data_IF_715612059346
#
_entry.id   IF_715612059346
#
_cell.length_a   1.000
_cell.length_b   1.000
_cell.length_c   1.000
_cell.angle_alpha   90.00
_cell.angle_beta   90.00
_cell.angle_gamma   90.00
#
_symmetry.space_group_name_H-M   'P 1'
#
loop_
_entity.id
_entity.type
_entity.pdbx_description
1 polymer ?
#
# COMPACT_ATOMS: atom_id res chain seq x y z
N UNK A 1 -10.53 -19.88 5.22
CA UNK A 1 -10.26 -19.64 3.95
C UNK A 1 -10.90 -20.37 3.42
N UNK A 2 -11.82 -20.23 1.79
CA UNK A 2 -12.51 -21.20 1.10
C UNK A 2 -11.80 -22.03 0.35
N UNK A 3 -11.58 -23.34 -0.01
CA UNK A 3 -11.28 -23.96 -1.21
C UNK A 3 -10.47 -23.20 -2.33
N UNK A 4 -9.16 -23.32 -2.80
CA UNK A 4 -8.81 -22.34 -3.46
C UNK A 4 -8.42 -20.94 -3.49
N UNK A 5 -8.52 -20.58 -1.82
CA UNK A 5 -7.97 -18.99 -1.80
C UNK A 5 -6.46 -19.61 -0.66
N UNK A 6 -5.41 -19.01 -1.16
CA UNK A 6 -3.89 -18.68 -0.52
C UNK A 6 -3.97 -17.11 0.33
N UNK A 7 -3.47 -17.18 1.32
CA UNK A 7 -2.89 -15.82 2.20
C UNK A 7 -1.51 -15.23 1.04
N UNK A 8 -1.80 -14.32 1.03
CA UNK A 8 -0.94 -13.33 0.10
C UNK A 8 0.13 -12.46 1.04
N UNK A 9 -0.22 -11.89 1.99
CA UNK A 9 -0.42 -10.80 3.28
C UNK A 9 -0.94 -11.13 4.68
N UNK A 10 -0.38 -10.99 5.89
CA UNK A 10 -0.24 -11.34 6.96
C UNK A 10 0.34 -9.81 7.87
N UNK A 11 -0.55 -9.32 7.91
CA UNK A 11 -0.51 -7.89 8.65
C UNK A 11 -0.90 -7.55 9.93
N UNK A 12 0.25 -7.50 10.87
CA UNK A 12 0.35 -7.50 11.91
C UNK A 12 -0.88 -5.96 12.48
N UNK A 13 -2.26 -6.33 13.36
CA UNK A 13 -2.68 -5.35 13.94
C UNK A 13 -2.25 -4.43 15.39
N UNK A 14 -2.44 -5.70 16.53
CA UNK A 14 -2.52 -5.62 17.67
C UNK A 14 -1.81 -7.23 17.98
N UNK A 15 -1.08 -6.75 19.60
CA UNK A 15 -0.62 -7.97 20.09
C UNK A 15 -1.26 -7.77 21.61
N UNK A 16 -1.42 -8.77 22.42
CA UNK A 16 -1.66 -8.48 23.71
C UNK A 16 -0.90 -9.74 24.93
N UNK A 17 -0.58 -9.41 25.81
CA UNK A 17 0.50 -10.31 26.46
C UNK A 17 0.09 -10.39 27.91
N UNK A 18 -0.70 -11.39 28.02
CA UNK A 18 -1.33 -11.70 29.69
C UNK A 18 -2.59 -10.83 30.08
N UNK A 19 -3.05 -9.72 29.12
CA UNK A 19 -3.75 -9.36 28.96
C UNK A 19 -4.40 -8.04 28.80
N UNK A 20 -2.94 -7.67 28.73
CA UNK A 20 -2.48 -5.98 28.09
C UNK A 20 -2.38 -5.64 27.07
N UNK A 21 -3.66 -5.12 26.46
CA UNK A 21 -3.94 -5.06 25.17
C UNK A 21 -2.77 -3.64 24.23
N UNK A 22 -2.98 -3.54 22.97
CA UNK A 22 -2.49 -2.38 22.68
C UNK A 22 -0.81 -2.55 22.36
N UNK A 23 -0.56 -3.66 22.49
CA UNK A 23 1.26 -3.47 22.09
C UNK A 23 1.45 -3.55 20.35
N UNK A 24 2.17 -3.18 20.01
CA UNK A 24 2.92 -3.22 18.81
C UNK A 24 3.19 -4.27 18.11
N UNK A 25 4.85 -3.87 19.25
CA UNK A 25 6.17 -5.13 19.28
C UNK A 25 6.22 -5.68 21.08
N UNK A 26 6.00 -6.94 20.85
CA UNK A 26 5.86 -7.86 21.71
C UNK A 26 7.16 -8.55 22.14
N UNK A 27 8.30 -8.42 20.91
CA UNK A 27 9.89 -8.67 21.46
C UNK A 27 10.56 -8.14 22.73
N UNK A 28 10.48 -9.19 23.07
CA UNK A 28 11.34 -8.87 25.03
C UNK A 28 10.78 -8.25 25.62
N UNK A 29 9.35 -8.64 25.59
CA UNK A 29 7.83 -8.68 26.59
C UNK A 29 8.33 -10.07 27.41
N UNK A 30 8.24 -10.04 28.90
CA UNK A 30 7.83 -11.43 29.66
C UNK A 30 6.61 -11.69 30.13
N UNK A 31 5.75 -12.61 29.23
CA UNK A 31 4.46 -13.15 29.72
C UNK A 31 4.25 -14.61 29.57
N UNK A 32 3.24 -15.22 29.96
CA UNK A 32 2.51 -16.53 30.03
C UNK A 32 1.68 -16.94 28.70
N UNK A 33 1.06 -15.77 27.76
CA UNK A 33 0.15 -16.04 26.84
C UNK A 33 0.40 -14.60 25.93
N UNK A 34 0.48 -14.78 25.16
CA UNK A 34 0.28 -14.26 23.73
C UNK A 34 -0.53 -14.15 23.08
N UNK A 35 -1.38 -13.33 22.47
CA UNK A 35 -2.85 -13.18 21.68
C UNK A 35 -2.22 -11.89 20.37
N UNK A 36 -2.70 -12.21 19.14
CA UNK A 36 -2.24 -11.22 18.17
C UNK A 36 -3.24 -11.25 17.21
N UNK A 37 -3.57 -10.14 16.98
CA UNK A 37 -5.02 -10.21 15.40
C UNK A 37 -4.18 -9.56 14.49
N UNK A 38 -4.70 -9.91 13.34
CA UNK A 38 -3.71 -9.73 12.18
C UNK A 38 -4.62 -9.64 11.13
N UNK A 39 -4.48 -8.52 10.25
CA UNK A 39 -5.36 -8.35 9.12
C UNK A 39 -4.55 -9.08 7.67
N UNK A 40 -5.75 -10.39 7.02
CA UNK A 40 -5.35 -11.50 6.85
C UNK A 40 -5.66 -11.25 5.22
N UNK A 41 -4.51 -11.03 4.23
CA UNK A 41 -5.09 -10.92 2.46
C UNK A 41 -4.86 -11.83 2.21
N UNK A 42 -6.31 -12.63 1.31
CA UNK A 42 -6.01 -14.10 0.73
C UNK A 42 -6.30 -13.35 -0.82
N UNK A 43 -5.88 -14.61 -1.73
CA UNK A 43 -6.38 -14.16 -3.07
C UNK A 43 -6.74 -15.56 -3.76
N UNK A 44 -7.63 -15.71 -5.06
CA UNK A 44 -7.83 -17.06 -5.31
C UNK A 44 -6.27 -17.46 -6.36
N UNK A 45 -6.16 -18.36 -6.04
CA UNK A 45 -4.72 -19.53 -6.15
C UNK A 45 -5.01 -19.41 -7.88
N UNK A 46 -5.68 -19.50 -8.38
CA UNK A 46 -5.86 -19.34 -9.92
C UNK A 46 -5.63 -18.26 -10.86
N UNK A 47 -6.24 -17.20 -10.26
CA UNK A 47 -5.67 -15.96 -10.49
C UNK A 47 -4.37 -15.66 -10.25
N UNK A 48 -3.91 -15.94 -9.21
CA UNK A 48 -2.11 -15.57 -8.75
C UNK A 48 -1.18 -16.44 -9.80
N UNK A 49 -1.95 -17.83 -9.83
CA UNK A 49 -1.51 -18.81 -11.32
C UNK A 49 -1.20 -18.03 -12.72
N UNK A 50 -2.37 -17.40 -13.16
CA UNK A 50 -2.80 -16.81 -14.12
C UNK A 50 -1.37 -15.89 -14.35
N UNK A 51 -1.40 -14.67 -13.42
CA UNK A 51 -0.54 -13.54 -13.46
C UNK A 51 0.99 -14.48 -13.48
N UNK A 52 1.01 -15.37 -12.97
CA UNK A 52 2.41 -16.01 -12.50
C UNK A 52 3.03 -16.31 -13.94
N UNK A 53 2.03 -17.22 -14.65
CA UNK A 53 2.57 -17.57 -16.22
C UNK A 53 2.18 -16.40 -17.02
N UNK A 54 1.73 -15.42 -17.32
CA UNK A 54 2.16 -14.22 -17.62
C UNK A 54 3.29 -13.58 -18.32
N UNK A 55 3.91 -13.29 -16.72
CA UNK A 55 5.16 -13.00 -16.29
C UNK A 55 6.58 -14.20 -16.53
N UNK A 56 5.92 -15.21 -16.39
CA UNK A 56 6.99 -16.55 -16.91
C UNK A 56 7.20 -16.72 -18.31
N UNK A 57 5.93 -15.89 -19.49
CA UNK A 57 6.05 -16.28 -20.70
C UNK A 57 6.36 -15.05 -20.95
N UNK A 58 6.96 -14.00 -20.61
CA UNK A 58 7.50 -13.14 -20.84
C UNK A 58 8.78 -13.27 -20.31
N UNK A 59 9.16 -14.64 -20.12
CA UNK A 59 10.74 -14.84 -19.65
C UNK A 59 11.11 -14.04 -18.35
N UNK A 60 10.52 -13.84 -17.47
CA UNK A 60 10.83 -13.24 -16.38
C UNK A 60 10.61 -14.08 -15.11
N UNK A 61 10.85 -14.02 -14.43
CA UNK A 61 10.88 -14.53 -12.63
C UNK A 61 10.14 -13.71 -11.92
N UNK A 62 8.33 -14.27 -11.29
CA UNK A 62 7.69 -13.53 -10.35
C UNK A 62 8.58 -13.79 -9.01
N UNK A 63 9.08 -12.65 -8.29
CA UNK A 63 9.69 -12.72 -6.93
C UNK A 63 8.48 -12.67 -6.22
N UNK A 64 7.17 -12.01 -6.18
CA UNK A 64 6.75 -12.39 -5.26
C UNK A 64 4.90 -11.13 -5.62
N UNK A 65 4.67 -11.19 -4.86
CA UNK A 65 2.88 -10.63 -5.34
C UNK A 65 2.63 -9.36 -3.64
N UNK A 66 2.35 -8.70 -4.25
CA UNK A 66 1.66 -7.37 -3.09
C UNK A 66 0.45 -6.84 -3.36
N UNK A 67 0.04 -6.61 -2.56
CA UNK A 67 -1.31 -6.13 -2.27
C UNK A 67 -1.42 -4.68 -3.01
N UNK A 68 -2.34 -4.23 -4.10
CA UNK A 68 -1.95 -2.74 -4.41
C UNK A 68 -2.52 -1.88 -3.94
N UNK A 69 -3.14 -1.36 -3.26
CA UNK A 69 -2.86 -0.40 -1.99
C UNK A 69 -1.84 -0.26 -1.08
N UNK A 70 -1.36 -1.54 -0.55
CA UNK A 70 0.06 -1.29 -0.33
C UNK A 70 1.09 -0.80 -0.97
N UNK A 71 0.89 -1.42 -2.22
CA UNK A 71 2.56 -0.66 -3.32
C UNK A 71 2.10 0.64 -3.55
N UNK A 72 1.02 1.18 -3.47
CA UNK A 72 0.65 2.33 -4.10
C UNK A 72 0.33 3.39 -2.83
N UNK A 73 0.44 2.85 -1.34
CA UNK A 73 0.63 3.72 -0.39
C UNK A 73 2.25 3.67 -0.08
N UNK A 74 3.09 2.52 -0.45
CA UNK A 74 4.24 2.60 -0.35
C UNK A 74 4.90 4.02 -1.23
N UNK A 75 4.50 4.47 -2.72
CA UNK A 75 4.81 5.88 -3.47
C UNK A 75 4.17 6.65 -3.06
N UNK A 76 3.06 7.16 -2.58
CA UNK A 76 2.53 8.32 -2.37
C UNK A 76 2.01 9.06 -0.62
N UNK A 77 2.33 8.17 0.29
CA UNK A 77 1.76 8.36 1.58
C UNK A 77 3.15 8.35 2.23
N UNK A 78 3.00 9.46 3.21
CA UNK A 78 4.10 9.73 3.88
C UNK A 78 4.08 8.89 5.42
N UNK A 79 4.90 8.89 6.00
CA UNK A 79 4.93 7.63 7.45
C UNK A 79 4.44 8.78 8.25
N UNK A 80 3.99 10.29 8.36
CA UNK A 80 3.26 10.66 9.31
C UNK A 80 1.77 10.83 9.06
N UNK A 81 1.70 10.69 7.61
CA UNK A 81 0.01 10.30 7.42
C UNK A 81 -0.50 9.34 7.68
N UNK A 82 0.44 7.93 8.03
CA UNK A 82 0.03 6.70 8.01
C UNK A 82 -0.34 7.03 9.55
N UNK A 83 0.88 7.59 10.16
CA UNK A 83 0.31 7.55 12.08
C UNK A 83 -0.73 8.34 12.11
N UNK A 84 -0.89 9.50 11.46
CA UNK A 84 -2.12 10.59 12.03
C UNK A 84 -3.33 9.53 11.48
N UNK A 85 -3.50 8.99 10.90
CA UNK A 85 -4.43 8.26 9.99
C UNK A 85 -5.01 9.17 8.62
N UNK A 86 -5.11 7.78 7.25
CA UNK A 86 -5.10 8.43 6.05
C UNK A 86 -6.42 7.39 5.08
N UNK A 87 -7.17 7.63 4.60
CA UNK A 87 -7.80 6.86 3.59
C UNK A 87 -7.00 7.58 2.29
N UNK A 88 -6.16 5.71 1.69
CA UNK A 88 -6.08 6.00 0.66
C UNK A 88 -6.84 5.34 -0.42
N UNK A 89 -7.09 6.33 -1.97
CA UNK A 89 -8.34 5.61 -2.74
C UNK A 89 -7.40 6.00 -4.06
N UNK A 90 -7.20 4.69 -4.83
CA UNK A 90 -6.42 4.25 -5.84
C UNK A 90 -8.16 4.34 -6.82
N UNK A 91 -8.11 4.72 -7.61
CA UNK A 91 -8.92 5.10 -8.63
C UNK A 91 -8.32 4.22 -9.98
N UNK A 92 -8.66 3.03 -10.26
CA UNK A 92 -8.44 2.38 -11.42
C UNK A 92 -9.74 2.34 -12.70
N UNK A 93 -8.83 1.54 -13.74
CA UNK A 93 -9.89 0.84 -14.62
C UNK A 93 -11.35 0.60 -14.60
N UNK A 94 -10.85 -0.55 -13.46
CA UNK A 94 -12.16 -1.57 -13.62
C UNK A 94 -12.37 -1.36 -12.04
N UNK A 95 -11.68 -0.84 -10.76
CA UNK A 95 -12.08 -1.18 -9.39
C UNK A 95 -11.41 0.64 -8.96
N UNK A 96 -12.22 0.59 -7.61
CA UNK A 96 -11.63 1.23 -6.89
C UNK A 96 -11.28 1.22 -5.38
N UNK A 97 -10.16 1.26 -5.04
CA UNK A 97 -9.29 0.29 -3.72
C UNK A 97 -9.54 1.08 -2.97
N UNK A 98 -9.31 0.92 -1.63
CA UNK A 98 -9.88 2.09 -0.38
C UNK A 98 -8.38 0.97 0.41
N UNK A 99 -7.91 1.68 0.66
CA UNK A 99 -7.12 1.40 2.38
C UNK A 99 -6.50 2.61 3.57
N UNK A 100 -7.04 1.95 4.35
CA UNK A 100 -7.00 2.87 5.70
C UNK A 100 -6.06 2.41 6.36
N UNK A 101 -5.16 3.74 6.56
CA UNK A 101 -3.74 3.52 7.58
C UNK A 101 -3.93 4.37 8.90
N UNK A 102 -3.64 4.14 10.35
CA UNK A 102 -3.53 4.73 11.39
C UNK A 102 -2.50 4.09 12.38
N UNK A 103 -1.73 4.79 13.10
CA UNK A 103 -1.06 4.65 14.07
C UNK A 103 0.45 3.89 13.04
N UNK A 104 0.83 3.74 11.81
CA UNK A 104 1.71 3.23 11.17
C UNK A 104 1.29 1.90 10.41
N UNK A 105 -0.01 1.32 10.38
CA UNK A 105 -0.24 0.53 10.19
C UNK A 105 -1.22 0.54 9.03
N UNK A 106 -1.82 -0.20 8.44
CA UNK A 106 -2.88 -0.78 7.58
C UNK A 106 -4.02 -1.03 8.56
N UNK A 107 -5.03 -0.47 8.62
CA UNK A 107 -6.61 -0.96 9.71
C UNK A 107 -7.40 -1.58 8.95
N UNK A 108 -7.83 -1.34 7.61
CA UNK A 108 -8.91 -1.38 6.87
C UNK A 108 -8.43 -1.99 5.17
N UNK A 109 -9.64 -2.35 4.40
CA UNK A 109 -9.10 -2.52 3.60
C UNK A 109 -10.58 -2.72 2.75
N UNK A 110 -10.89 -2.23 1.42
CA UNK A 110 -11.76 -2.69 0.92
C UNK A 110 -11.87 -2.18 -0.84
N UNK A 111 -12.88 -2.80 -1.88
CA UNK A 111 -12.55 -2.57 -3.00
C UNK A 111 -13.79 -2.24 -3.37
N UNK A 112 -14.38 -1.47 -4.49
CA UNK A 112 -15.61 -0.98 -4.90
C UNK A 112 -15.02 -1.77 -6.30
N UNK A 113 -16.22 -2.29 -7.11
CA UNK A 113 -16.44 -2.68 -7.99
C UNK A 113 -16.40 -2.19 -9.41
N UNK A 114 -16.08 -1.09 -9.56
CA UNK A 114 -16.29 0.58 -10.21
C UNK A 114 -15.39 1.46 -10.42
N UNK A 115 -14.56 1.31 -11.29
CA UNK A 115 -13.29 2.62 -11.51
C UNK A 115 -13.37 3.37 -12.92
N UNK A 116 -12.79 4.18 -13.65
CA UNK A 116 -12.90 4.94 -14.79
C UNK A 116 -13.34 4.01 -16.33
N UNK A 117 -13.41 3.01 -15.97
CA UNK A 117 -14.17 2.35 -17.55
C UNK A 117 -15.70 2.62 -17.59
N UNK A 118 -16.33 2.44 -16.23
CA UNK A 118 -17.78 2.51 -15.75
C UNK A 118 -18.11 4.04 -16.35
N UNK A 119 -17.29 4.77 -15.87
CA UNK A 119 -17.54 6.50 -16.33
C UNK A 119 -17.74 6.41 -17.98
N UNK A 120 -16.39 5.83 -18.52
CA UNK A 120 -16.32 5.75 -20.21
C UNK A 120 -17.45 5.26 -20.82
N UNK A 121 -17.84 4.06 -20.24
CA UNK A 121 -19.13 3.80 -20.62
C UNK A 121 -20.45 4.43 -20.84
N UNK A 122 -20.60 5.19 -19.45
CA UNK A 122 -21.84 6.03 -19.32
C UNK A 122 -21.85 6.97 -20.40
N UNK A 123 -20.51 7.95 -20.71
CA UNK A 123 -20.47 9.37 -21.38
C UNK A 123 -20.39 8.20 -22.62
N UNK A 124 -20.14 6.91 -23.51
CA UNK A 124 -20.35 6.36 -24.95
C UNK A 124 -21.91 6.11 -25.04
N UNK A 125 -23.05 5.91 -23.91
CA UNK A 125 -24.29 5.69 -24.03
C UNK A 125 -24.94 7.10 -23.96
N UNK A 126 -24.35 7.62 -23.22
CA UNK A 126 -25.05 9.67 -23.03
C UNK A 126 -24.90 10.23 -23.91
N UNK A 127 -23.66 9.84 -24.74
CA UNK A 127 -23.24 10.87 -25.68
C UNK A 127 -23.36 10.09 -27.41
N UNK A 128 -24.34 9.00 -26.92
CA UNK A 128 -23.99 8.00 -27.94
C UNK A 128 -22.97 7.99 -29.07
N UNK A 129 -21.97 7.90 -28.74
CA UNK A 129 -20.37 8.21 -29.45
C UNK A 129 -19.81 6.47 -29.32
N UNK A 130 -18.41 6.28 -29.75
CA UNK A 130 -17.42 4.72 -29.41
C UNK A 130 -17.19 4.77 -28.33
N UNK A 131 -17.10 4.27 -28.01
CA UNK A 131 -16.04 4.02 -26.77
C UNK A 131 -14.49 4.72 -26.86
N UNK A 132 -13.77 4.71 -28.00
CA UNK A 132 -12.35 5.08 -28.12
C UNK A 132 -12.95 6.79 -27.97
N UNK A 133 -13.89 7.33 -28.63
CA UNK A 133 -13.73 8.67 -28.20
C UNK A 133 -14.40 9.53 -27.14
N UNK A 134 -15.32 8.24 -26.58
CA UNK A 134 -16.12 8.40 -25.09
C UNK A 134 -14.59 8.68 -24.09
N UNK A 135 -13.81 7.67 -24.34
CA UNK A 135 -12.29 7.47 -23.25
C UNK A 135 -11.78 8.97 -23.56
N UNK A 136 -11.28 9.29 -24.93
CA UNK A 136 -10.66 10.65 -25.31
C UNK A 136 -11.02 11.56 -24.66
N UNK A 137 -12.48 11.84 -25.09
CA UNK A 137 -13.22 13.08 -24.58
C UNK A 137 -13.57 12.90 -22.72
N UNK A 138 -13.24 11.98 -22.25
CA UNK A 138 -13.02 11.61 -20.85
C UNK A 138 -12.01 12.05 -20.05
N UNK A 139 -10.79 11.65 -20.91
CA UNK A 139 -9.23 12.20 -20.61
C UNK A 139 -9.41 13.71 -21.08
N UNK A 140 -9.65 14.29 -22.42
CA UNK A 140 -9.28 15.79 -22.68
C UNK A 140 -10.05 16.88 -22.06
N UNK A 141 -11.18 16.45 -21.80
CA UNK A 141 -12.60 17.41 -21.15
C UNK A 141 -13.13 17.05 -19.92
N UNK A 142 -12.99 15.87 -19.72
CA UNK A 142 -13.83 15.30 -18.44
C UNK A 142 -13.83 16.34 -17.21
N UNK A 143 -14.66 16.62 -16.29
CA UNK A 143 -15.24 17.46 -15.18
C UNK A 143 -15.70 16.50 -14.30
N UNK A 144 -15.07 16.22 -12.89
CA UNK A 144 -16.25 16.19 -12.29
C UNK A 144 -17.39 17.07 -11.26
N UNK A 145 -17.25 18.15 -11.87
CA UNK A 145 -17.83 19.06 -11.22
C UNK A 145 -18.76 20.61 -12.29
N UNK A 146 -20.06 19.62 -12.89
CA UNK A 146 -20.64 20.44 -13.80
C UNK A 146 -20.88 21.75 -13.67
N UNK A 147 -20.95 22.88 -12.42
CA UNK A 147 -21.02 24.11 -11.88
C UNK A 147 -19.80 24.48 -12.71
N UNK A 148 -18.50 24.26 -13.21
CA UNK A 148 -17.85 25.17 -13.89
C UNK A 148 -17.26 24.97 -15.29
N UNK A 149 -18.66 24.21 -15.52
CA UNK A 149 -18.76 24.21 -17.09
C UNK A 149 -19.66 25.28 -18.22
N UNK A 150 -19.00 25.83 -19.15
CA UNK A 150 -20.10 27.23 -19.14
C UNK A 150 -21.53 26.40 -20.96
N UNK A 151 -22.55 26.92 -20.64
CA UNK A 151 -23.28 26.30 -21.18
C UNK A 151 -22.99 26.41 -23.16
N UNK A 152 -22.20 27.17 -23.57
CA UNK A 152 -21.82 27.33 -24.42
C UNK A 152 -19.68 26.65 -24.79
N UNK A 153 -19.75 25.66 -24.29
CA UNK A 153 -18.70 25.23 -24.25
C UNK A 153 -19.05 23.66 -25.16
N UNK A 154 -18.54 23.80 -26.49
CA UNK A 154 -18.81 22.60 -27.21
C UNK A 154 -18.06 22.23 -27.83
N UNK A 155 -17.78 20.53 -27.67
CA UNK A 155 -16.52 19.56 -28.29
C UNK A 155 -17.66 19.25 -29.56
N UNK A 156 -16.84 19.33 -30.89
CA UNK A 156 -17.11 18.38 -32.16
C UNK A 156 -16.46 17.37 -31.84
N UNK A 157 -17.07 16.05 -31.97
CA UNK A 157 -16.41 14.69 -32.31
C UNK A 157 -17.21 14.37 -33.97
N UNK A 158 -15.96 13.97 -34.62
CA UNK A 158 -16.30 13.06 -35.85
C UNK A 158 -17.03 12.13 -35.61
N UNK A 159 -18.32 12.25 -36.43
CA UNK A 159 -19.39 10.80 -36.68
C UNK A 159 -18.67 9.80 -37.63
N UNK A 160 -19.47 9.11 -37.64
CA UNK A 160 -19.25 7.60 -38.05
C UNK A 160 -19.12 8.10 -39.75
N UNK A 161 -18.80 6.93 -40.17
CA UNK A 161 -18.42 7.13 -42.04
C UNK A 161 -20.04 7.25 -42.48
N UNK A 162 -19.71 8.61 -43.06
CA UNK A 162 -20.69 9.10 -43.89
C UNK A 162 -21.82 10.16 -42.84
N UNK A 163 -21.66 10.14 -41.63
CA UNK A 163 -22.75 11.11 -40.45
C UNK A 163 -21.35 12.28 -40.25
N UNK A 164 -22.44 13.43 -40.09
CA UNK A 164 -22.02 14.97 -39.51
C UNK A 164 -21.42 14.59 -37.86
N UNK A 165 -20.09 15.45 -38.41
CA UNK A 165 -20.14 15.76 -36.81
C UNK A 165 -20.66 15.78 -35.71
N UNK A 166 -20.55 15.36 -34.17
CA UNK A 166 -21.91 15.17 -33.33
C UNK A 166 -21.02 16.57 -32.32
N UNK A 167 -22.07 17.29 -31.80
CA UNK A 167 -21.65 18.55 -31.31
C UNK A 167 -22.29 17.79 -29.64
N UNK A 168 -21.29 18.01 -28.49
CA UNK A 168 -21.43 17.87 -27.44
C UNK A 168 -20.81 18.75 -26.34
N UNK A 169 -21.77 19.20 -25.10
CA UNK A 169 -21.48 20.43 -24.69
C UNK A 169 -20.54 20.13 -23.59
N UNK A 170 -19.74 20.70 -22.79
CA UNK A 170 -19.09 20.16 -21.69
C UNK A 170 -19.63 20.00 -20.76
N UNK A 171 -20.58 21.09 -20.47
CA UNK A 171 -21.38 20.66 -19.15
C UNK A 171 -22.00 19.10 -19.48
N UNK A 172 -22.96 18.88 -20.24
CA UNK A 172 -23.49 17.92 -20.53
C UNK A 172 -22.87 16.54 -20.40
N UNK A 173 -21.75 16.29 -20.75
CA UNK A 173 -20.48 15.76 -20.38
C UNK A 173 -20.04 15.43 -19.09
N UNK A 174 -19.96 16.63 -18.33
CA UNK A 174 -19.86 16.56 -16.84
C UNK A 174 -20.61 16.38 -16.20
N UNK A 175 -21.82 16.09 -16.31
CA UNK A 175 -22.74 15.98 -15.58
C UNK A 175 -23.10 14.54 -15.56
N UNK A 176 -22.86 13.72 -17.40
CA UNK A 176 -22.68 12.22 -16.96
C UNK A 176 -21.44 11.74 -16.24
N UNK A 177 -20.31 12.86 -16.29
CA UNK A 177 -18.97 12.24 -15.77
C UNK A 177 -19.62 12.08 -13.66
N UNK A 178 -20.53 13.24 -13.23
CA UNK A 178 -20.49 13.48 -12.15
C UNK A 178 -21.24 12.30 -11.71
N UNK A 179 -22.32 12.31 -12.11
CA UNK A 179 -23.48 11.22 -11.67
C UNK A 179 -22.52 10.08 -11.00
N UNK A 180 -22.01 9.20 -12.03
CA UNK A 180 -21.24 8.31 -11.92
C UNK A 180 -20.32 8.12 -10.74
N UNK A 181 -19.58 9.47 -11.06
CA UNK A 181 -18.42 9.71 -9.71
C UNK A 181 -18.71 10.00 -8.37
N UNK A 182 -20.10 10.67 -8.06
CA UNK A 182 -20.89 10.61 -7.15
C UNK A 182 -20.91 9.61 -6.39
N UNK A 183 -21.51 8.37 -7.20
CA UNK A 183 -22.17 6.95 -7.11
C UNK A 183 -20.46 6.20 -6.16
N UNK A 184 -19.32 6.57 -7.49
CA UNK A 184 -18.21 5.69 -6.69
C UNK A 184 -17.43 6.03 -5.16
N UNK A 185 -17.75 7.42 -5.18
CA UNK A 185 -17.38 8.26 -3.96
C UNK A 185 -18.03 8.01 -2.58
N UNK A 186 -19.45 7.80 -2.97
CA UNK A 186 -20.65 7.77 -1.95
C UNK A 186 -20.17 6.27 -1.12
N UNK A 187 -20.03 5.16 -2.18
CA UNK A 187 -19.53 3.88 -2.34
C UNK A 187 -18.59 4.03 -0.78
N UNK A 188 -17.25 4.55 -1.46
CA UNK A 188 -16.18 4.57 -0.62
C UNK A 188 -16.30 5.40 0.38
N UNK A 189 -16.95 6.14 0.81
CA UNK A 189 -17.58 6.74 1.95
C UNK A 189 -18.35 5.90 2.97
N UNK A 190 -19.16 4.62 2.53
CA UNK A 190 -19.66 3.88 3.13
C UNK A 190 -18.74 3.21 3.90
N UNK A 191 -17.87 2.73 3.19
CA UNK A 191 -16.40 1.54 3.76
C UNK A 191 -15.87 2.92 5.14
N UNK A 192 -15.60 3.83 4.08
CA UNK A 192 -14.85 4.89 5.35
C UNK A 192 -15.41 5.42 6.77
N UNK A 193 -17.02 5.34 6.73
CA UNK A 193 -18.13 4.86 7.77
C UNK A 193 -17.76 3.66 8.47
N UNK A 194 -17.91 2.47 7.73
CA UNK A 194 -18.53 1.08 8.54
C UNK A 194 -16.82 1.05 9.23
N UNK A 195 -15.36 1.43 8.82
CA UNK A 195 -13.99 1.47 9.84
C UNK A 195 -14.49 1.92 10.88
N UNK A 196 -15.42 2.74 10.79
CA UNK A 196 -15.83 3.81 12.23
C UNK A 196 -14.61 5.40 12.29
N UNK A 197 -14.51 6.31 11.41
CA UNK A 197 -13.53 7.00 11.35
C UNK A 197 -14.27 8.21 12.35
N UNK A 198 -15.67 8.09 12.01
CA UNK A 198 -15.95 9.23 13.18
C UNK A 198 -15.77 8.75 14.64
N UNK A 199 -15.68 7.63 15.27
CA UNK A 199 -15.02 7.76 16.52
C UNK A 199 -13.35 8.24 17.03
N UNK A 200 -13.21 9.15 17.69
CA UNK A 200 -12.02 9.56 18.16
C UNK A 200 -11.07 9.16 17.87
N UNK A 201 -10.73 7.62 18.33
CA UNK A 201 -9.69 6.70 18.38
C UNK A 201 -9.44 6.29 17.04
N UNK A 202 -10.39 6.12 15.58
CA UNK A 202 -10.24 6.08 14.29
C UNK A 202 -10.14 7.15 13.58
N UNK A 203 -10.35 8.59 14.14
CA UNK A 203 -10.47 9.56 13.25
C UNK A 203 -8.92 9.70 12.26
N UNK A 204 -9.12 10.20 11.05
CA UNK A 204 -8.38 10.10 9.91
C UNK A 204 -8.11 11.22 9.70
N UNK A 205 -7.05 12.10 10.63
CA UNK A 205 -6.45 13.53 11.15
C UNK A 205 -5.71 13.20 9.21
N UNK A 206 -5.21 13.08 9.02
CA UNK A 206 -4.54 13.50 7.21
C UNK A 206 -5.51 13.52 6.43
N UNK A 207 -6.58 12.81 6.61
CA UNK A 207 -7.95 13.00 5.33
C UNK A 207 -8.02 11.83 4.44
N UNK A 208 -8.01 12.57 3.15
CA UNK A 208 -7.99 11.26 1.88
C UNK A 208 -6.68 11.64 0.96
N UNK A 209 -6.34 11.03 0.71
CA UNK A 209 -5.77 10.62 -0.41
C UNK A 209 -5.87 10.29 -1.92
N UNK A 210 -6.25 10.73 -2.86
CA UNK A 210 -6.46 10.37 -3.88
C UNK A 210 -5.36 9.57 -5.10
N UNK A 211 -4.98 8.27 -5.77
CA UNK A 211 -4.04 8.02 -6.43
C UNK A 211 -4.81 7.28 -7.72
N UNK A 212 -3.96 6.55 -8.73
CA UNK A 212 -4.21 5.84 -10.03
C UNK A 212 -4.69 6.77 -10.91
N UNK A 213 -5.01 6.59 -12.45
CA UNK A 213 -5.78 6.68 -13.50
C UNK A 213 -7.04 7.84 -13.14
N UNK A 214 -8.00 7.46 -12.52
CA UNK A 214 -8.74 7.80 -12.46
C UNK A 214 -8.87 9.41 -11.66
N UNK A 215 -7.47 9.34 -10.68
CA UNK A 215 -7.29 10.56 -9.65
C UNK A 215 -7.35 11.94 -10.39
N UNK A 216 -6.80 11.73 -11.64
CA UNK A 216 -6.54 12.91 -12.41
C UNK A 216 -7.41 13.67 -13.43
N UNK A 217 -9.06 13.07 -13.27
CA UNK A 217 -9.92 14.05 -13.36
C UNK A 217 -10.19 15.31 -12.92
N UNK A 218 -10.82 15.91 -13.66
CA UNK A 218 -10.90 17.53 -13.18
C UNK A 218 -12.30 17.82 -12.25
N UNK A 219 -11.33 18.44 -11.46
CA UNK A 219 -12.58 18.62 -10.07
C UNK A 219 -12.74 17.54 -9.04
N UNK A 220 -12.51 16.06 -9.15
CA UNK A 220 -12.54 14.95 -8.36
C UNK A 220 -12.10 15.50 -7.23
N UNK A 221 -10.93 16.26 -6.92
CA UNK A 221 -10.48 16.25 -5.12
C UNK A 221 -11.85 17.47 -4.88
N UNK A 222 -12.26 18.23 -5.46
CA UNK A 222 -13.15 19.20 -4.55
C UNK A 222 -14.65 18.53 -4.60
N UNK A 223 -14.80 17.22 -5.47
CA UNK A 223 -16.19 16.50 -4.87
C UNK A 223 -15.82 15.64 -4.18
N UNK A 224 -14.88 15.00 -3.91
CA UNK A 224 -14.65 14.60 -2.44
C UNK A 224 -15.03 14.81 -1.28
N UNK A 225 -14.02 15.84 -1.59
CA UNK A 225 -14.26 17.22 -0.19
C UNK A 225 -15.67 17.28 -0.05
N UNK A 226 -16.09 17.56 -0.63
CA UNK A 226 -17.80 17.82 -0.87
C UNK A 226 -18.93 16.54 -0.34
N UNK A 227 -18.31 15.36 -0.77
CA UNK A 227 -19.52 14.65 -0.31
C UNK A 227 -18.94 14.08 0.92
N UNK A 228 -17.52 14.24 1.37
CA UNK A 228 -17.09 13.55 2.39
C UNK A 228 -16.74 14.88 3.43
N UNK A 229 -16.86 15.65 3.35
CA UNK A 229 -16.08 16.64 4.25
C UNK A 229 -14.63 16.74 5.09
N UNK A 230 -13.94 15.99 3.96
CA UNK A 230 -12.24 15.31 4.45
C UNK A 230 -12.01 16.20 3.73
N UNK A 231 -10.54 16.42 4.20
CA UNK A 231 -9.77 17.14 3.16
C UNK A 231 -9.02 16.07 2.48
N UNK A 232 -8.83 16.76 1.58
CA UNK A 232 -8.26 15.94 0.56
C UNK A 232 -7.07 16.28 -0.19
N UNK A 233 -6.38 15.46 -0.87
CA UNK A 233 -5.12 15.89 -1.72
C UNK A 233 -4.75 14.27 -3.03
N UNK A 234 -3.90 14.88 -3.79
CA UNK A 234 -3.82 13.90 -4.85
C UNK A 234 -2.55 13.51 -4.61
N UNK A 235 -1.82 12.43 -4.31
CA UNK A 235 -0.84 10.87 -4.04
C UNK A 235 0.01 11.17 -5.73
N UNK A 236 0.83 11.92 -5.63
CA UNK A 236 1.94 11.88 -6.81
C UNK A 236 3.08 10.62 -6.56
N UNK A 237 3.63 9.55 -7.35
CA UNK A 237 4.89 9.08 -6.73
C UNK A 237 5.67 10.16 -6.89
N UNK A 238 6.40 10.84 -6.84
CA UNK A 238 7.49 11.79 -6.98
C UNK A 238 8.75 11.39 -5.97
N UNK A 239 8.06 11.88 -4.75
CA UNK A 239 9.20 11.54 -3.84
C UNK A 239 10.10 10.89 -3.51
N UNK A 240 9.95 9.57 -4.53
CA UNK A 240 11.31 8.50 -4.71
C UNK A 240 11.63 8.51 -5.91
N UNK A 241 11.55 9.08 -6.77
CA UNK A 241 12.24 9.65 -8.16
C UNK A 241 13.05 10.15 -8.02
N UNK A 242 14.23 10.31 -9.24
CA UNK A 242 14.99 11.22 -9.68
C UNK A 242 14.96 12.24 -10.02
N UNK A 243 15.60 13.38 -9.50
CA UNK A 243 15.16 14.82 -10.22
C UNK A 243 15.02 14.58 -12.08
N UNK A 244 15.88 14.23 -12.64
CA UNK A 244 15.88 13.56 -13.97
C UNK A 244 15.12 12.50 -14.61
N UNK A 245 14.45 11.81 -14.05
CA UNK A 245 13.20 10.82 -13.96
C UNK A 245 11.97 11.27 -15.28
N UNK A 246 11.44 10.50 -16.38
CA UNK A 246 10.55 11.10 -17.07
C UNK A 246 9.20 11.76 -16.35
N UNK A 247 9.02 13.10 -16.89
CA UNK A 247 7.38 13.00 -16.13
C UNK A 247 6.50 12.33 -15.96
N UNK A 248 6.22 11.63 -17.02
CA UNK A 248 5.48 10.34 -17.21
C UNK A 248 5.29 9.70 -16.25
N UNK A 249 6.08 8.90 -15.27
CA UNK A 249 6.40 8.53 -14.14
C UNK A 249 5.99 9.14 -12.95
N UNK A 250 5.88 10.85 -13.15
CA UNK A 250 5.42 11.63 -11.29
C UNK A 250 4.06 11.00 -11.92
N UNK A 251 2.90 10.60 -12.92
CA UNK A 251 1.39 10.78 -13.01
C UNK A 251 1.08 9.85 -11.55
N UNK A 252 -0.15 10.09 -10.89
CA UNK A 252 -0.50 8.83 -9.68
C UNK A 252 -1.06 7.48 -10.58
N UNK A 253 -0.96 7.78 -11.89
CA UNK A 253 -1.15 6.80 -12.53
C UNK A 253 -0.15 5.27 -12.71
N UNK A 254 1.31 5.67 -12.22
CA UNK A 254 2.29 5.21 -12.14
C UNK A 254 2.73 4.66 -10.27
N UNK A 255 1.57 5.14 -9.43
CA UNK A 255 1.95 5.07 -8.20
C UNK A 255 2.05 3.48 -7.80
N UNK A 256 1.23 2.67 -8.26
CA UNK A 256 1.48 1.14 -7.88
C UNK A 256 2.64 0.84 -8.52
N UNK A 257 3.02 0.74 -9.75
CA UNK A 257 4.46 0.51 -10.50
C UNK A 257 5.83 1.02 -9.40
N UNK A 258 5.62 2.43 -9.43
CA UNK A 258 6.74 2.73 -8.33
C UNK A 258 6.67 1.99 -6.94
N UNK A 259 5.43 1.92 -6.60
CA UNK A 259 5.29 1.26 -5.09
C UNK A 259 5.71 -0.35 -4.87
N UNK A 260 6.11 -1.21 -6.10
CA UNK A 260 6.16 -2.23 -6.67
C UNK A 260 7.53 -2.55 -6.57
N UNK A 261 8.20 -1.22 -6.93
CA UNK A 261 9.45 -1.23 -7.48
C UNK A 261 10.40 -0.84 -6.13
N UNK A 262 9.61 0.03 -4.95
CA UNK A 262 10.05 0.10 -3.44
C UNK A 262 10.35 -0.82 -2.78
N UNK A 263 8.81 -1.40 -2.93
CA UNK A 263 8.59 -2.82 -2.02
C UNK A 263 9.84 -4.05 -2.42
N UNK A 264 10.27 -3.92 -3.75
CA UNK A 264 11.22 -4.97 -4.53
C UNK A 264 12.44 -4.87 -3.79
N UNK A 265 13.05 -3.43 -4.04
CA UNK A 265 14.52 -2.45 -3.14
C UNK A 265 14.05 -3.05 -1.83
N UNK A 266 13.20 -3.34 -1.15
CA UNK A 266 13.17 -3.24 0.64
C UNK A 266 12.94 -4.56 0.53
N UNK A 267 12.73 -5.59 0.16
CA UNK A 267 13.20 -7.22 -0.06
C UNK A 267 14.38 -7.33 0.05
N UNK A 268 15.06 -7.03 -1.29
CA UNK A 268 16.27 -7.08 -1.40
C UNK A 268 17.56 -6.83 -0.64
N UNK A 269 17.19 -5.54 0.22
CA UNK A 269 17.91 -5.29 1.31
C UNK A 269 17.71 -6.16 2.97
N UNK A 270 16.76 -6.59 2.85
CA UNK A 270 16.10 -7.43 4.07
C UNK A 270 16.93 -8.35 4.15
N UNK A 271 16.95 -9.35 2.69
CA UNK A 271 17.88 -10.50 2.42
C UNK A 271 19.36 -10.73 2.50
N UNK A 272 19.93 -9.26 1.99
CA UNK A 272 21.37 -8.66 2.16
C UNK A 272 21.32 -8.70 3.25
N UNK A 273 20.77 -8.46 4.57
CA UNK A 273 20.70 -8.23 6.10
C UNK A 273 20.68 -9.92 6.61
N UNK A 274 19.93 -10.53 6.12
CA UNK A 274 19.78 -11.76 6.68
C UNK A 274 20.57 -12.83 6.38
N UNK A 275 21.68 -12.37 5.29
CA UNK A 275 22.38 -13.16 4.87
C UNK A 275 23.81 -12.80 5.51
N UNK A 276 24.06 -11.30 5.57
CA UNK A 276 25.04 -11.22 6.58
C UNK A 276 25.23 -11.84 7.80
N UNK A 277 23.75 -11.47 8.65
CA UNK A 277 23.93 -12.36 9.76
C UNK A 277 23.79 -14.23 10.21
N UNK A 278 23.21 -14.67 9.10
CA UNK A 278 23.94 -15.39 9.10
C UNK A 278 25.31 -15.80 8.82
N UNK A 279 26.36 -15.23 7.78
CA UNK A 279 27.86 -15.41 7.73
C UNK A 279 28.30 -14.93 9.14
N UNK A 280 27.39 -14.22 9.53
CA UNK A 280 28.29 -13.49 11.25
C UNK A 280 28.19 -14.64 11.96
N UNK A 281 26.97 -15.11 12.27
CA UNK A 281 26.84 -16.07 12.87
C UNK A 281 27.94 -17.29 12.72
N UNK A 282 27.91 -18.07 11.33
CA UNK A 282 28.64 -18.76 11.12
C UNK A 282 30.33 -19.10 11.50
N UNK A 283 30.59 -17.72 11.21
CA UNK A 283 32.01 -16.97 11.40
C UNK A 283 32.40 -17.46 13.26
N UNK A 284 31.70 -16.98 13.96
CA UNK A 284 31.32 -16.84 15.31
C UNK A 284 31.14 -18.15 15.94
N UNK A 285 30.89 -19.30 15.22
CA UNK A 285 30.75 -20.90 15.36
C UNK A 285 31.68 -21.53 15.25
N UNK A 286 32.75 -21.57 13.97
CA UNK A 286 33.60 -21.33 13.31
C UNK A 286 35.06 -20.85 14.31
N UNK A 287 34.96 -19.87 15.23
CA UNK A 287 35.66 -19.50 15.76
C UNK A 287 35.95 -20.25 17.04
N UNK A 288 34.67 -20.79 17.82
CA UNK A 288 34.86 -21.28 19.30
C UNK A 288 34.80 -22.52 18.86
N UNK A 289 35.12 -23.16 17.29
CA UNK A 289 35.23 -24.81 17.16
C UNK A 289 36.62 -24.98 16.55
N UNK A 290 37.38 -23.98 16.49
CA UNK A 290 39.18 -23.93 16.33
C UNK A 290 39.50 -22.92 17.51
N UNK A 291 40.28 -23.79 18.62
CA UNK A 291 41.33 -23.18 19.46
C UNK A 291 42.14 -23.29 18.09
N UNK A 292 43.02 -22.23 18.19
CA UNK A 292 44.45 -22.12 17.70
C UNK A 292 45.02 -23.06 18.73
N UNK A 293 45.67 -24.51 17.66
CA UNK A 293 46.43 -25.20 18.14
C UNK A 293 47.98 -24.48 18.20
N UNK A 294 48.82 -24.43 19.01
CA UNK A 294 50.35 -24.21 18.64
C UNK A 294 50.78 -23.25 19.20
N UNK A 295 50.92 -22.73 20.85
CA UNK A 295 52.41 -22.83 21.84
C UNK A 295 52.89 -23.61 22.37
N UNK A 296 53.11 -24.60 22.67
CA UNK A 296 53.49 -25.64 24.09
C UNK A 296 55.12 -24.71 24.69
N UNK A 297 54.06 -24.81 25.98
CA UNK A 297 55.27 -24.33 27.33
C UNK A 297 54.69 -24.81 28.54
N UNK A 298 54.99 -26.00 28.75
CA UNK A 298 54.58 -26.66 30.44
C UNK A 298 54.86 -25.55 31.67
N UNK A 299 54.13 -25.92 32.37
CA UNK A 299 54.37 -26.10 33.67
C UNK A 299 53.08 -25.85 34.71
N UNK A 300 52.24 -27.09 35.44
CA UNK A 300 51.84 -27.24 36.61
C UNK A 300 49.94 -27.12 36.50
N UNK A 301 49.70 -28.15 36.90
CA UNK A 301 48.62 -28.45 37.32
C UNK A 301 47.93 -27.82 38.65
N UNK A 302 46.87 -27.07 38.23
CA UNK A 302 45.74 -27.08 39.67
C UNK A 302 44.06 -27.36 39.17
N UNK A 303 43.28 -27.63 40.38
CA UNK A 303 42.39 -28.20 39.87
C UNK A 303 41.11 -27.46 39.47
N UNK A 304 40.50 -28.52 38.53
CA UNK A 304 39.16 -28.33 37.53
C UNK A 304 38.37 -27.21 38.51
N UNK A 305 38.24 -26.30 38.02
CA UNK A 305 36.67 -25.32 37.98
C UNK A 305 35.72 -25.83 37.05
N UNK A 306 34.53 -26.48 37.63
CA UNK A 306 33.78 -25.89 36.50
C UNK A 306 33.31 -24.77 35.74
N UNK A 307 33.18 -25.39 34.47
CA UNK A 307 32.80 -24.49 33.38
C UNK A 307 31.53 -24.05 33.62
N UNK A 308 31.38 -22.73 34.18
CA UNK A 308 30.04 -21.76 33.89
C UNK A 308 29.46 -21.40 32.33
N UNK A 309 28.64 -21.86 32.18
CA UNK A 309 27.83 -21.88 30.92
C UNK A 309 27.97 -19.97 30.29
N UNK A 310 27.55 -19.77 29.03
CA UNK A 310 27.69 -18.61 28.34
C UNK A 310 26.59 -17.84 28.86
N UNK A 311 25.70 -18.52 29.54
CA UNK A 311 24.76 -17.71 30.53
C UNK A 311 24.51 -17.20 31.52
N UNK A 312 25.61 -17.73 32.10
CA UNK A 312 25.96 -17.05 33.78
C UNK A 312 26.99 -15.49 33.16
N UNK A 313 27.49 -15.68 32.19
CA UNK A 313 28.59 -14.73 31.97
C UNK A 313 27.55 -13.75 31.75
N UNK A 314 26.33 -13.87 30.65
CA UNK A 314 25.39 -12.54 30.04
C UNK A 314 24.68 -11.83 31.86
N UNK A 315 24.02 -13.49 32.41
CA UNK A 315 23.70 -12.46 33.87
C UNK A 315 24.33 -12.20 34.82
N UNK A 316 25.51 -11.93 34.70
CA UNK A 316 26.45 -11.40 35.41
C UNK A 316 26.48 -9.73 34.69
N UNK A 317 26.61 -9.52 33.80
CA UNK A 317 27.04 -8.42 33.16
C UNK A 317 25.59 -7.73 33.15
N UNK A 318 24.37 -8.03 33.29
CA UNK A 318 23.01 -7.52 33.30
C UNK A 318 22.66 -7.10 34.66
N UNK A 319 23.56 -7.77 35.34
CA UNK A 319 23.73 -7.41 36.82
C UNK A 319 24.91 -6.37 37.30
N UNK A 320 25.56 -6.12 36.17
CA UNK A 320 26.39 -5.04 36.77
C UNK A 320 26.08 -4.15 36.16
N UNK A 321 25.45 -3.92 35.26
CA UNK A 321 24.36 -2.68 34.30
C UNK A 321 22.99 -2.04 35.39
N UNK A 322 22.63 -3.21 36.31
CA UNK A 322 21.84 -2.44 36.81
C UNK A 322 22.09 -1.91 38.48
N UNK A 323 23.22 -2.47 38.74
CA UNK A 323 24.28 -1.94 39.84
C UNK A 323 24.66 -0.93 39.68
N UNK A 324 25.25 -0.32 38.23
CA UNK A 324 25.29 0.80 38.35
C UNK A 324 24.84 1.74 37.53
N UNK A 325 23.41 1.74 37.69
CA UNK A 325 22.54 3.09 37.27
C UNK A 325 21.38 3.33 38.75
N UNK A 326 21.84 3.25 39.58
CA UNK A 326 21.78 4.53 40.65
C UNK A 326 22.63 5.42 40.80
#
# INVERSE_FOLDING_TARGET
MLPGEEIIHVLPQEYKVDGQAEIKEPIGMYGGRLEANFHVVVGQVSSIRNVGRCIQSADLNLEGITLEPLASANAVLSQEEKEAGVALIDIGGGTTDLAIFRDGIIRHTAVIPFGGNVITEDIKEGCSIIEKQAELLKIKFGSAWPGENKDNEIVSIPGLRGREPKEITLKNLSKIIHARVVEIIEQVYVEIKNYGHEEQKKNLIAGIVLTGGGSQLKHLKQLVEYITGMDTRIGYPNEHLAGDSNEDVTSPLFATAVGLVLDGLKRQERKKIEQQVEEEAVVEEEEVEHPTEDVEEEIKAEPVRERRSFLDKLTDRVKDFLDNAE
#
